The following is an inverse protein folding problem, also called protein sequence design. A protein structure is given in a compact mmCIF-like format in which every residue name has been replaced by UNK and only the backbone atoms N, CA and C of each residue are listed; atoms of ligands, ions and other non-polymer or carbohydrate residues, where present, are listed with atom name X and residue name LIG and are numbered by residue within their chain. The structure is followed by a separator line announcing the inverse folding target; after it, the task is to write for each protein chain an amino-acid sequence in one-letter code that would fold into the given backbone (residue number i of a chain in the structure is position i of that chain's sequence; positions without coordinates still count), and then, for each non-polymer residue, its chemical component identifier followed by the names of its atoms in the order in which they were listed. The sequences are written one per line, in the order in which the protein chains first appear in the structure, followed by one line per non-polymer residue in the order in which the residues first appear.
data_IF_724787969309
#
_entry.id   IF_724787969309
#
_cell.length_a   1.000
_cell.length_b   1.000
_cell.length_c   1.000
_cell.angle_alpha   90.00
_cell.angle_beta   90.00
_cell.angle_gamma   90.00
#
_symmetry.space_group_name_H-M   'P 1'
#
loop_
_entity.id
_entity.type
_entity.pdbx_description
1 polymer ?
#
# COMPACT_ATOMS: atom_id res chain seq x y z
N UNK A 1 35.39 25.40 33.11
CA UNK A 1 34.77 24.79 31.67
C UNK A 1 34.05 24.38 31.43
N UNK A 2 32.44 24.62 31.07
CA UNK A 2 31.75 23.66 31.00
C UNK A 2 31.88 22.28 29.93
N UNK A 3 30.74 21.20 30.31
CA UNK A 3 30.15 20.82 29.26
C UNK A 3 28.58 19.86 29.97
N UNK A 4 27.84 20.32 29.80
CA UNK A 4 26.40 20.10 29.97
C UNK A 4 26.13 19.21 29.11
N UNK A 5 25.92 18.21 29.44
CA UNK A 5 25.02 16.72 28.56
C UNK A 5 23.85 17.51 28.32
N UNK A 6 23.45 17.26 27.21
CA UNK A 6 21.92 17.58 26.15
C UNK A 6 20.64 16.09 27.20
N UNK A 7 19.84 17.29 27.55
CA UNK A 7 18.60 16.11 28.16
C UNK A 7 17.78 14.98 27.07
N UNK A 8 18.61 14.70 25.99
CA UNK A 8 17.67 14.35 24.77
C UNK A 8 17.71 13.10 24.42
N UNK A 9 19.06 12.53 25.18
CA UNK A 9 19.78 11.05 25.20
C UNK A 9 19.17 10.13 25.96
N UNK A 10 17.87 10.01 26.36
CA UNK A 10 17.29 9.02 27.42
C UNK A 10 16.28 8.36 27.19
N UNK A 11 15.48 8.43 25.83
CA UNK A 11 14.28 7.47 25.47
C UNK A 11 14.73 7.01 23.84
N UNK A 12 16.04 6.14 23.80
CA UNK A 12 15.72 5.11 22.97
C UNK A 12 16.01 3.97 24.09
N UNK A 13 15.01 3.50 24.64
CA UNK A 13 15.42 1.91 25.46
C UNK A 13 14.86 1.38 24.04
N UNK A 14 16.21 0.35 23.96
CA UNK A 14 15.99 -0.45 22.92
C UNK A 14 14.85 -2.02 23.80
N UNK A 15 13.81 -1.29 23.19
CA UNK A 15 12.74 -2.82 23.67
C UNK A 15 13.33 -4.48 23.40
N UNK A 16 13.10 -5.19 24.30
CA UNK A 16 14.04 -6.23 23.84
C UNK A 16 12.58 -7.05 22.36
N UNK A 17 13.74 -7.30 21.64
CA UNK A 17 13.28 -7.88 19.99
C UNK A 17 13.39 -9.24 20.68
N UNK A 18 11.94 -9.75 20.59
CA UNK A 18 12.18 -11.37 20.39
C UNK A 18 12.39 -12.08 19.49
N UNK A 19 12.57 -13.32 19.02
CA UNK A 19 13.78 -13.70 17.89
C UNK A 19 12.42 -13.92 16.45
N UNK A 20 11.03 -14.38 17.69
CA UNK A 20 9.87 -14.02 16.21
C UNK A 20 9.38 -12.69 15.80
N UNK A 21 9.70 -11.95 16.25
CA UNK A 21 9.09 -10.35 16.05
C UNK A 21 9.87 -9.90 15.02
N UNK A 22 11.25 -10.29 14.92
CA UNK A 22 12.47 -9.84 14.12
C UNK A 22 12.34 -10.72 12.46
N UNK A 23 11.73 -12.23 12.70
CA UNK A 23 11.43 -13.03 11.69
C UNK A 23 10.08 -12.47 10.65
N UNK A 24 9.39 -12.06 11.69
CA UNK A 24 7.85 -11.02 10.75
C UNK A 24 8.36 -10.08 10.19
N UNK A 25 9.09 -9.02 10.55
CA UNK A 25 9.81 -7.43 10.58
C UNK A 25 10.46 -7.77 9.25
N UNK A 26 11.14 -8.60 9.17
CA UNK A 26 11.94 -9.13 7.96
C UNK A 26 11.38 -9.61 6.69
N UNK A 27 10.42 -10.46 6.98
CA UNK A 27 9.16 -10.56 5.88
C UNK A 27 8.18 -9.32 5.14
N UNK A 28 7.66 -8.73 6.15
CA UNK A 28 7.28 -7.08 6.08
C UNK A 28 7.92 -6.44 5.07
N UNK A 29 9.42 -6.42 5.30
CA UNK A 29 10.39 -5.57 4.46
C UNK A 29 10.56 -6.00 3.63
N UNK A 30 10.33 -7.23 3.31
CA UNK A 30 10.83 -8.03 1.96
C UNK A 30 9.53 -7.88 0.72
N UNK A 31 8.39 -8.11 1.80
CA UNK A 31 7.13 -7.46 0.62
C UNK A 31 6.78 -6.08 0.14
N UNK A 32 7.38 -5.40 1.18
CA UNK A 32 7.69 -3.59 1.00
C UNK A 32 8.67 -3.53 -0.37
N UNK A 33 9.73 -4.31 -0.68
CA UNK A 33 10.56 -4.00 -1.45
C UNK A 33 10.27 -4.63 -2.86
N UNK A 34 9.67 -5.73 -2.72
CA UNK A 34 9.12 -6.82 -4.02
C UNK A 34 8.22 -5.58 -4.52
N UNK A 35 7.24 -4.96 -3.23
CA UNK A 35 6.04 -4.07 -4.20
C UNK A 35 6.10 -3.25 -5.58
N UNK A 36 7.85 -2.55 -4.95
CA UNK A 36 8.13 -1.75 -6.24
C UNK A 36 7.83 -0.15 -5.25
N UNK A 37 6.96 -0.02 -4.31
CA UNK A 37 6.40 1.36 -3.77
C UNK A 37 7.40 1.85 -3.35
N UNK A 38 8.84 0.94 -2.40
CA UNK A 38 10.10 1.40 -1.80
C UNK A 38 11.04 1.68 -2.71
N UNK A 39 10.97 1.52 -3.90
CA UNK A 39 12.26 2.06 -4.94
C UNK A 39 12.76 3.13 -4.66
N UNK A 40 14.00 3.03 -4.86
CA UNK A 40 14.59 4.65 -4.26
C UNK A 40 14.06 5.26 -3.06
N UNK A 41 13.85 4.48 -1.92
CA UNK A 41 13.64 4.88 -0.36
C UNK A 41 14.71 3.74 0.23
N UNK A 42 15.61 4.65 1.21
CA UNK A 42 16.85 4.37 2.05
C UNK A 42 16.33 3.10 3.00
N UNK A 43 16.88 2.20 3.53
CA UNK A 43 16.76 0.76 4.39
C UNK A 43 15.90 1.70 5.59
N UNK A 44 16.42 2.85 6.41
CA UNK A 44 15.56 3.86 7.35
C UNK A 44 13.82 3.74 7.27
N UNK A 45 13.64 4.51 5.41
CA UNK A 45 12.57 4.84 5.32
C UNK A 45 12.06 3.82 5.03
N UNK A 46 12.44 2.33 4.48
CA UNK A 46 11.41 1.33 4.50
C UNK A 46 10.97 0.17 5.74
N UNK A 47 11.95 0.78 6.83
CA UNK A 47 11.60 0.35 7.96
C UNK A 47 10.65 1.22 8.44
N UNK A 48 10.24 2.34 8.39
CA UNK A 48 9.78 3.29 8.90
C UNK A 48 7.65 3.05 8.33
N UNK A 49 8.40 2.71 6.76
CA UNK A 49 7.19 2.38 6.27
C UNK A 49 6.45 0.76 6.98
N UNK A 50 7.43 0.17 7.27
CA UNK A 50 7.36 -1.32 8.14
C UNK A 50 6.33 -1.20 8.76
N UNK A 51 6.66 0.08 10.16
CA UNK A 51 5.45 0.11 11.45
C UNK A 51 4.20 0.71 11.45
N UNK A 52 4.22 1.63 9.66
CA UNK A 52 3.07 1.74 9.82
C UNK A 52 1.88 1.13 9.28
N UNK A 53 2.35 -0.25 8.63
CA UNK A 53 1.51 -1.30 7.85
C UNK A 53 1.03 -2.22 8.64
N UNK A 54 -0.41 -2.61 8.82
CA UNK A 54 -0.69 -3.59 9.26
C UNK A 54 -0.98 -4.73 8.94
N UNK A 55 -0.43 -6.02 9.31
CA UNK A 55 -1.01 -7.27 9.36
C UNK A 55 -2.58 -7.79 8.90
N UNK A 56 -3.25 -8.22 8.09
CA UNK A 56 -4.05 -8.64 8.40
C UNK A 56 -4.36 -10.09 7.40
N UNK A 57 -4.64 -11.23 8.35
CA UNK A 57 -5.26 -12.06 7.68
C UNK A 57 -6.76 -12.68 7.23
N UNK A 58 -6.55 -12.84 6.01
CA UNK A 58 -7.88 -13.30 5.27
C UNK A 58 -8.48 -14.83 4.97
N UNK A 59 -9.91 -14.97 5.42
CA UNK A 59 -10.09 -16.22 4.96
C UNK A 59 -10.83 -16.25 3.50
N UNK A 60 -10.75 -17.82 3.19
CA UNK A 60 -11.25 -18.08 2.05
C UNK A 60 -12.64 -17.17 1.85
N UNK A 61 -12.93 -16.49 0.86
CA UNK A 61 -14.25 -15.90 0.32
C UNK A 61 -14.43 -14.26 -0.06
N UNK A 62 -15.63 -13.99 0.01
CA UNK A 62 -15.89 -12.86 -0.25
C UNK A 62 -15.76 -11.66 1.02
N UNK A 63 -15.09 -10.71 1.19
CA UNK A 63 -14.45 -9.67 2.38
C UNK A 63 -15.70 -8.57 1.53
N UNK A 64 -16.45 -8.64 2.46
CA UNK A 64 -17.02 -6.90 1.91
C UNK A 64 -16.25 -5.48 2.64
N UNK A 65 -15.57 -4.48 2.25
CA UNK A 65 -15.01 -3.27 2.15
C UNK A 65 -14.81 -2.96 3.16
N UNK A 66 -14.80 -2.93 4.58
CA UNK A 66 -14.64 -3.42 5.81
C UNK A 66 -13.15 -3.83 6.44
N UNK A 67 -12.05 -3.83 5.74
CA UNK A 67 -10.87 -3.94 5.69
C UNK A 67 -10.12 -3.19 6.90
N UNK A 68 -10.71 -1.53 6.19
CA UNK A 68 -9.58 -0.67 7.16
C UNK A 68 -10.66 -0.15 7.61
N UNK A 69 -9.98 0.60 9.00
CA UNK A 69 -10.63 1.15 9.72
C UNK A 69 -10.92 2.44 10.01
N UNK A 70 -10.69 2.68 8.53
CA UNK A 70 -11.13 4.21 7.89
C UNK A 70 -12.30 4.54 7.69
N UNK A 71 -13.21 5.94 7.67
CA UNK A 71 -14.47 6.23 7.14
C UNK A 71 -14.23 5.90 5.47
N UNK A 72 -12.85 6.53 5.09
CA UNK A 72 -12.61 6.47 3.53
C UNK A 72 -12.51 5.38 3.22
N UNK A 73 -12.41 4.29 4.31
CA UNK A 73 -11.95 2.87 3.17
C UNK A 73 -10.22 2.99 2.11
N UNK A 74 -9.67 4.42 2.82
CA UNK A 74 -8.44 4.42 1.46
C UNK A 74 -7.14 3.77 2.15
N UNK A 75 -6.76 2.60 1.26
CA UNK A 75 -5.23 2.01 2.10
C UNK A 75 -4.84 1.52 0.49
N UNK A 76 -3.83 1.33 0.74
CA UNK A 76 -3.03 -0.19 -0.23
C UNK A 76 -3.10 -1.07 0.78
N UNK A 77 -3.11 -2.41 -0.37
CA UNK A 77 -3.24 -3.51 -0.13
C UNK A 77 -1.33 -4.49 -0.58
N UNK A 78 -1.03 -4.91 -0.06
CA UNK A 78 0.20 -5.48 -0.23
C UNK A 78 0.36 -6.99 0.08
N UNK A 79 0.61 -7.81 -1.01
CA UNK A 79 0.33 -9.50 -0.89
C UNK A 79 1.20 -9.83 -0.37
N UNK A 80 1.43 -10.83 0.90
CA UNK A 80 2.22 -11.01 2.01
C UNK A 80 2.54 -12.73 1.34
N UNK A 81 1.57 -13.74 1.34
CA UNK A 81 1.08 -14.69 0.83
C UNK A 81 -0.13 -14.87 0.52
N UNK A 82 -0.67 -16.12 -0.54
CA UNK A 82 -1.98 -16.43 -0.39
C UNK A 82 -2.41 -15.96 -2.43
N UNK A 83 -4.01 -15.86 -2.36
CA UNK A 83 -4.30 -15.46 -3.65
C UNK A 83 -5.31 -14.76 -3.66
N UNK A 84 -5.66 -13.56 -3.87
CA UNK A 84 -6.63 -12.67 -3.78
C UNK A 84 -7.20 -12.00 -5.35
N UNK A 85 -8.30 -11.79 -5.17
CA UNK A 85 -8.83 -11.51 -6.45
C UNK A 85 -9.36 -9.97 -6.04
N UNK A 86 -9.70 -8.93 -6.89
CA UNK A 86 -10.37 -7.86 -6.21
C UNK A 86 -10.93 -7.33 -8.05
N UNK A 87 -12.25 -6.89 -7.80
CA UNK A 87 -13.14 -6.67 -8.57
C UNK A 87 -13.48 -4.87 -7.90
N UNK A 88 -12.94 -4.02 -8.81
CA UNK A 88 -13.54 -2.73 -8.89
C UNK A 88 -14.76 -2.61 -9.81
N UNK A 89 -15.46 -2.02 -9.47
CA UNK A 89 -16.40 -1.30 -10.67
C UNK A 89 -16.31 0.29 -10.62
N UNK A 90 -15.87 0.78 -11.48
CA UNK A 90 -15.54 2.41 -11.75
C UNK A 90 -16.16 2.72 -12.42
N UNK A 91 -17.29 3.87 -12.50
CA UNK A 91 -17.88 4.80 -13.66
C UNK A 91 -18.97 3.63 -14.36
N UNK A 92 -19.22 1.99 -13.89
CA UNK A 92 -19.87 1.46 -14.67
C UNK A 92 -19.26 0.35 -15.35
N UNK A 93 -17.91 0.48 -15.51
CA UNK A 93 -16.88 -0.55 -15.79
C UNK A 93 -16.26 -1.17 -14.47
N UNK A 94 -16.25 -2.27 -15.40
CA UNK A 94 -15.52 -4.00 -14.62
C UNK A 94 -14.33 -3.84 -14.84
N UNK A 95 -13.19 -3.94 -13.05
CA UNK A 95 -11.92 -4.01 -13.62
C UNK A 95 -11.55 -5.04 -12.26
N UNK A 96 -11.01 -6.20 -12.89
CA UNK A 96 -10.47 -7.49 -12.33
C UNK A 96 -8.61 -7.68 -12.21
N UNK A 97 -8.41 -7.42 -10.94
CA UNK A 97 -7.03 -7.44 -10.67
C UNK A 97 -6.37 -8.50 -9.65
N UNK A 98 -5.64 -9.54 -10.18
CA UNK A 98 -5.28 -10.95 -9.37
C UNK A 98 -4.16 -10.83 -8.71
N UNK A 99 -4.04 -11.06 -7.41
CA UNK A 99 -2.92 -11.06 -6.54
C UNK A 99 -2.62 -12.23 -6.14
N UNK A 100 -1.12 -12.73 -6.54
CA UNK A 100 -0.84 -14.08 -6.23
C UNK A 100 0.87 -14.26 -5.62
N UNK A 101 1.48 -13.03 -6.25
CA UNK A 101 2.95 -13.10 -5.69
C UNK A 101 3.38 -11.78 -4.63
N UNK A 102 4.04 -12.46 -3.81
CA UNK A 102 4.51 -11.37 -2.73
C UNK A 102 4.98 -10.06 -3.01
N UNK A 103 4.14 -9.10 -2.09
CA UNK A 103 4.71 -7.76 -3.13
C UNK A 103 3.68 -6.97 -4.22
N UNK A 104 2.61 -8.00 -4.34
CA UNK A 104 1.90 -7.53 -5.40
C UNK A 104 0.68 -6.19 -4.88
N UNK A 105 0.47 -5.07 -5.09
CA UNK A 105 -0.39 -4.18 -4.74
C UNK A 105 -1.64 -4.15 -5.68
N UNK A 106 -2.66 -3.87 -4.62
CA UNK A 106 -4.07 -3.54 -5.17
C UNK A 106 -4.67 -2.34 -4.10
N UNK A 107 -5.59 -2.09 -4.92
CA UNK A 107 -6.39 -0.92 -4.06
C UNK A 107 -5.47 0.46 -4.53
N UNK A 108 -5.21 0.42 -5.64
CA UNK A 108 -4.17 1.52 -5.92
C UNK A 108 -5.12 3.02 -6.78
N UNK A 109 -5.90 2.73 -7.07
CA UNK A 109 -7.12 3.84 -7.77
C UNK A 109 -8.50 4.25 -6.21
N UNK A 110 -7.86 3.57 -5.05
CA UNK A 110 -8.39 4.02 -4.17
C UNK A 110 -7.99 4.83 -3.55
N UNK A 111 -6.72 4.37 -3.29
CA UNK A 111 -5.61 5.10 -2.77
C UNK A 111 -4.92 6.17 -3.33
N UNK A 112 -5.34 6.10 -4.59
CA UNK A 112 -4.99 7.94 -5.66
C UNK A 112 -5.64 8.83 -5.86
N UNK A 113 -7.37 8.38 -6.05
CA UNK A 113 -7.90 8.86 -6.08
C UNK A 113 -9.27 9.42 -4.93
N UNK A 114 -8.89 8.93 -3.92
CA UNK A 114 -9.81 8.98 -2.66
C UNK A 114 -10.96 8.96 -2.75
N UNK A 115 -11.55 9.74 -2.05
CA UNK A 115 -13.49 9.88 -1.89
C UNK A 115 -13.93 10.54 -2.81
N UNK A 116 -13.21 10.93 -3.90
CA UNK A 116 -13.92 11.39 -5.16
C UNK A 116 -14.55 10.50 -5.90
N UNK A 117 -13.99 9.64 -6.19
CA UNK A 117 -13.74 8.20 -6.98
C UNK A 117 -14.95 7.12 -6.53
N UNK A 118 -16.15 7.15 -6.96
CA UNK A 118 -16.81 5.97 -5.96
C UNK A 118 -17.11 5.05 -6.68
N UNK A 119 -15.27 4.08 -6.05
CA UNK A 119 -14.95 2.75 -6.91
C UNK A 119 -15.54 1.65 -5.58
N UNK A 120 -16.61 0.83 -6.07
CA UNK A 120 -16.93 -0.11 -5.31
C UNK A 120 -15.75 -1.18 -5.67
N UNK A 121 -15.47 -1.76 -4.93
CA UNK A 121 -14.57 -2.87 -4.51
C UNK A 121 -14.76 -3.81 -4.19
N UNK A 122 -15.13 -5.12 -4.66
CA UNK A 122 -15.41 -6.27 -4.26
C UNK A 122 -13.70 -7.31 -4.32
N UNK A 123 -13.35 -7.57 -2.85
CA UNK A 123 -12.82 -8.63 -2.94
C UNK A 123 -13.14 -9.91 -2.58
N UNK A 124 -12.23 -11.04 -3.29
CA UNK A 124 -12.76 -12.65 -3.67
C UNK A 124 -11.27 -13.02 -3.14
N UNK A 125 -11.50 -13.81 -1.69
CA UNK A 125 -10.11 -14.62 -1.44
C UNK A 125 -10.21 -15.62 -1.87
N UNK A 126 -9.54 -16.38 -2.68
CA UNK A 126 -9.59 -18.23 -3.12
C UNK A 126 -8.59 -18.92 -2.30
N UNK A 127 -7.57 -18.11 -1.55
CA UNK A 127 -6.54 -19.24 -0.47
C UNK A 127 -6.51 -18.30 0.65
N UNK A 128 -6.51 -18.83 1.77
CA UNK A 128 -5.89 -18.04 3.16
C UNK A 128 -5.27 -17.52 2.92
N UNK A 129 -5.32 -15.97 3.24
CA UNK A 129 -4.29 -15.10 2.19
C UNK A 129 -3.86 -13.72 3.93
N UNK A 130 -2.99 -13.47 3.11
CA UNK A 130 -2.10 -12.33 4.42
C UNK A 130 -1.80 -11.48 3.43
N UNK A 131 -1.88 -10.10 4.05
CA UNK A 131 -1.80 -9.02 3.32
C UNK A 131 -1.34 -7.68 3.97
N UNK A 132 -0.93 -7.05 4.07
CA UNK A 132 -0.41 -5.43 4.63
C UNK A 132 -1.34 -4.74 3.97
N UNK A 133 -1.45 -3.88 5.13
CA UNK A 133 -2.44 -2.84 4.81
C UNK A 133 -1.86 -1.26 5.11
N UNK A 134 -1.60 -0.08 3.95
CA UNK A 134 -1.09 0.79 4.61
C UNK A 134 -2.67 1.73 4.36
N UNK A 135 -2.76 2.07 5.29
CA UNK A 135 -3.98 3.21 5.74
C UNK A 135 -3.37 4.45 4.97
N UNK A 136 -3.89 4.98 3.75
CA UNK A 136 -3.34 6.62 3.79
C UNK A 136 -3.11 7.54 4.56
N UNK A 137 -4.15 7.71 5.93
CA UNK A 137 -4.42 8.63 6.92
C UNK A 137 -2.85 8.63 7.82
N UNK A 138 -2.55 6.97 8.18
CA UNK A 138 -1.24 6.65 8.43
C UNK A 138 -0.01 7.56 7.91
N UNK A 139 -0.05 7.08 6.58
CA UNK A 139 1.53 7.68 5.65
C UNK A 139 1.51 9.50 5.34
N UNK A 140 -0.10 10.19 5.27
CA UNK A 140 -0.61 11.40 5.59
C UNK A 140 0.08 12.09 6.79
N UNK A 141 0.10 11.35 7.75
CA UNK A 141 0.67 11.93 8.99
C UNK A 141 2.43 11.66 9.10
N UNK A 142 2.56 11.37 8.13
CA UNK A 142 4.37 11.67 8.18
C UNK A 142 4.95 12.92 6.60
N UNK A 143 3.67 13.56 6.89
CA UNK A 143 4.10 14.99 5.74
C UNK A 143 4.66 15.99 6.29
N UNK A 144 4.48 15.99 7.99
CA UNK A 144 4.72 16.81 8.74
C UNK A 144 6.39 16.46 9.35
N UNK A 145 6.80 15.59 9.11
CA UNK A 145 8.29 14.58 9.69
C UNK A 145 9.02 14.46 9.03
N UNK A 146 8.42 13.55 8.06
CA UNK A 146 9.33 12.76 7.38
C UNK A 146 9.05 13.01 5.61
N UNK A 147 8.71 14.10 5.14
CA UNK A 147 7.96 14.51 3.75
C UNK A 147 8.58 13.54 2.53
N UNK A 148 9.92 13.55 3.15
CA UNK A 148 10.84 13.05 2.17
C UNK A 148 10.54 11.36 1.12
N UNK A 149 9.74 10.84 2.80
CA UNK A 149 9.13 9.06 2.47
C UNK A 149 8.10 9.29 2.13
N UNK A 150 6.70 10.29 2.86
CA UNK A 150 5.49 10.25 2.24
C UNK A 150 5.97 10.38 0.41
N UNK A 151 6.51 11.48 -0.28
CA UNK A 151 6.85 11.83 -2.01
C UNK A 151 7.28 10.98 -2.33
N UNK A 152 8.26 10.16 -1.54
CA UNK A 152 8.83 8.69 -2.24
C UNK A 152 7.77 7.75 -2.62
N UNK A 153 7.09 6.93 -1.50
CA UNK A 153 5.82 6.21 -1.85
C UNK A 153 4.97 6.66 -2.53
N UNK A 154 5.03 7.91 -2.75
CA UNK A 154 3.49 8.62 -3.82
C UNK A 154 4.11 8.39 -5.08
N UNK A 155 5.33 8.96 -5.19
CA UNK A 155 6.03 8.91 -6.75
C UNK A 155 6.17 7.55 -6.95
N UNK A 156 6.47 6.59 -6.34
CA UNK A 156 6.27 4.98 -6.86
C UNK A 156 5.43 4.47 -7.41
N UNK A 157 3.86 4.86 -6.13
CA UNK A 157 3.19 4.49 -6.66
C UNK A 157 2.33 5.19 -7.46
N UNK A 158 2.47 6.28 -8.15
CA UNK A 158 2.32 6.28 -10.04
C UNK A 158 3.12 5.88 -10.88
N UNK A 159 4.27 5.75 -10.23
CA UNK A 159 5.02 4.58 -11.14
C UNK A 159 4.91 3.34 -11.34
N UNK A 160 4.35 2.83 -10.69
CA UNK A 160 3.97 1.71 -10.27
C UNK A 160 2.74 1.39 -11.26
N UNK A 161 1.39 2.12 -10.77
CA UNK A 161 0.17 2.60 -11.48
C UNK A 161 0.63 2.15 -12.98
N UNK A 162 1.64 3.38 -13.47
CA UNK A 162 2.16 3.61 -14.87
C UNK A 162 2.41 2.47 -15.57
N UNK A 163 3.66 1.58 -15.04
CA UNK A 163 3.89 0.63 -15.30
C UNK A 163 3.23 -0.69 -15.04
N UNK A 164 1.81 -1.05 -14.16
CA UNK A 164 0.51 -1.94 -14.37
C UNK A 164 -0.10 -1.58 -15.95
N UNK A 165 -0.09 -0.35 -16.17
CA UNK A 165 -0.78 0.59 -17.21
C UNK A 165 -0.13 -0.41 -18.39
N UNK A 166 0.99 -0.08 -18.62
CA UNK A 166 2.22 -0.12 -19.75
C UNK A 166 2.30 -1.77 -19.86
N UNK A 167 2.27 -2.34 -18.84
CA UNK A 167 1.94 -4.09 -19.31
C UNK A 167 0.84 -4.31 -19.92
N UNK A 168 -0.31 -4.00 -19.53
CA UNK A 168 -1.65 -4.26 -20.40
C UNK A 168 -1.30 -3.78 -21.73
N UNK A 169 -0.92 -2.51 -21.99
CA UNK A 169 -0.86 -2.27 -23.32
C UNK A 169 0.10 -2.72 -24.22
N UNK A 170 0.84 -3.84 -23.68
CA UNK A 170 1.38 -5.04 -24.54
C UNK A 170 0.57 -6.12 -24.76
N UNK A 171 -0.37 -5.89 -24.37
CA UNK A 171 -0.75 -7.42 -24.03
C UNK A 171 -2.37 -7.33 -24.47
N UNK A 172 -2.92 -6.05 -25.06
CA UNK A 172 -3.78 -5.74 -26.51
C UNK A 172 -5.35 -5.74 -25.67
N UNK A 173 -5.34 -5.61 -24.30
CA UNK A 173 -6.70 -5.52 -24.08
C UNK A 173 -7.07 -3.99 -22.79
N UNK A 174 -7.56 -2.91 -23.85
CA UNK A 174 -8.17 -1.66 -23.35
C UNK A 174 -7.71 -0.72 -22.59
N UNK A 175 -7.60 0.16 -23.49
CA UNK A 175 -6.61 1.30 -22.82
C UNK A 175 -6.74 2.80 -22.92
N UNK A 176 -8.17 3.43 -22.46
CA UNK A 176 -9.29 4.49 -22.37
C UNK A 176 -9.32 5.42 -20.73
N UNK A 177 -9.74 4.54 -19.98
CA UNK A 177 -10.45 5.16 -19.14
C UNK A 177 -9.70 5.57 -17.48
N UNK A 178 -8.32 5.34 -17.58
CA UNK A 178 -7.70 5.82 -16.46
C UNK A 178 -6.73 6.91 -16.27
N UNK A 179 -6.40 7.30 -17.12
CA UNK A 179 -5.19 7.99 -17.69
C UNK A 179 -5.94 9.76 -17.79
N UNK A 180 -7.12 10.21 -18.25
CA UNK A 180 -6.99 10.82 -18.79
C UNK A 180 -8.93 11.69 -17.96
N UNK A 181 -8.23 12.47 -16.69
CA UNK A 181 -9.18 13.26 -16.09
C UNK A 181 -9.34 14.39 -17.28
N UNK A 182 -10.27 13.88 -17.90
CA UNK A 182 -10.96 15.59 -19.33
C UNK A 182 -12.30 15.44 -19.58
N UNK A 183 -13.36 16.37 -19.01
CA UNK A 183 -14.36 16.33 -19.38
C UNK A 183 -14.63 16.20 -20.72
N UNK A 184 -15.99 15.11 -21.37
CA UNK A 184 -16.22 15.46 -22.66
C UNK A 184 -17.32 16.65 -22.33
N UNK A 185 -17.08 17.71 -22.91
CA UNK A 185 -18.27 19.18 -23.33
C UNK A 185 -18.57 18.39 -24.00
N UNK A 186 -20.61 18.27 -23.75
CA UNK A 186 -21.97 18.33 -24.63
C UNK A 186 -22.35 19.85 -23.65
#
# INVERSE_FOLDING_TARGET
MNVQTPIWASECSPVPRTAGSDVAREVIVEALERSGLTQQLHRRQVECLADLVVIRDLDVGTVSDAMLEDETQDGLMILLDGDVEIEAMIEGESLSLHLTECGDVGRTASFAGGSSLQIRTHLTVRRESRVLLLQRSRLERLLDTQPALVYGVLRNLVLHVHGIARRSHADGKQLRHYVYGAPAYS
#
